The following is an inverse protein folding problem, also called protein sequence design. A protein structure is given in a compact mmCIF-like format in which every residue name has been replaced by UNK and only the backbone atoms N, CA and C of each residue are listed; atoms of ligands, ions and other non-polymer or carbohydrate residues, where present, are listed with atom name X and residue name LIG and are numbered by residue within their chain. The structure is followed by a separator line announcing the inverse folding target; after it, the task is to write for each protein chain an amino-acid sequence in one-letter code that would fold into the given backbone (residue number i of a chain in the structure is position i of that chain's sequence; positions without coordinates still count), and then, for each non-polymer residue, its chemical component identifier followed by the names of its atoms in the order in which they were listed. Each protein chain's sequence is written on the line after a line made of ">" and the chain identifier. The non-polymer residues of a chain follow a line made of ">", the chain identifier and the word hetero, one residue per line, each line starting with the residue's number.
data_IF_809130148507
#
_entry.id   IF_809130148507
#
_cell.length_a   1.000
_cell.length_b   1.000
_cell.length_c   1.000
_cell.angle_alpha   90.00
_cell.angle_beta   90.00
_cell.angle_gamma   90.00
#
_symmetry.space_group_name_H-M   'P 1'
#
loop_
_entity.id
_entity.type
_entity.pdbx_description
1 polymer ?
#
# COMPACT_ATOMS: atom_id res chain seq x y z
N UNK A 1 23.25 -4.47 -0.54
CA UNK A 1 22.58 -5.21 -0.63
C UNK A 1 21.89 -4.72 -2.36
N UNK A 2 22.32 -5.79 -3.34
CA UNK A 2 21.68 -5.65 -4.79
C UNK A 2 20.78 -6.04 -4.64
N UNK A 3 19.66 -4.76 -5.58
CA UNK A 3 18.33 -4.95 -5.89
C UNK A 3 18.08 -5.76 -7.39
N UNK A 4 16.87 -6.30 -7.49
CA UNK A 4 17.17 -6.97 -8.62
C UNK A 4 15.87 -6.60 -9.30
N UNK A 5 15.54 -6.76 -10.72
CA UNK A 5 14.22 -6.34 -11.51
C UNK A 5 12.75 -7.08 -11.18
N UNK A 6 13.08 -8.02 -10.06
CA UNK A 6 11.70 -8.75 -9.57
C UNK A 6 11.24 -8.25 -8.21
N UNK A 7 12.14 -7.69 -7.29
CA UNK A 7 12.57 -6.99 -6.41
C UNK A 7 11.21 -6.19 -5.86
N UNK A 8 9.98 -5.82 -4.73
CA UNK A 8 9.45 -5.05 -4.29
C UNK A 8 10.02 -4.05 -3.58
N UNK A 9 10.52 -2.74 -3.55
CA UNK A 9 10.82 -1.53 -3.02
C UNK A 9 9.88 -0.86 -2.24
N UNK A 10 9.92 -0.92 -0.66
CA UNK A 10 9.13 -0.29 -0.43
C UNK A 10 9.50 0.85 0.25
N UNK A 11 9.02 2.27 -0.09
CA UNK A 11 9.07 3.38 0.46
C UNK A 11 8.30 4.24 1.55
N UNK A 12 8.64 4.43 2.42
CA UNK A 12 7.75 5.26 3.52
C UNK A 12 7.65 6.45 3.17
N UNK A 13 6.52 7.30 3.59
CA UNK A 13 6.43 8.86 3.91
C UNK A 13 7.10 9.15 4.76
N UNK A 14 8.11 8.97 5.87
CA UNK A 14 9.32 8.59 6.74
C UNK A 14 10.54 9.18 6.23
N UNK A 15 10.51 8.18 5.02
CA UNK A 15 11.71 8.32 3.95
C UNK A 15 12.20 9.41 3.19
N UNK A 16 10.98 10.29 3.15
CA UNK A 16 10.71 11.52 2.47
C UNK A 16 10.45 12.51 3.59
N UNK A 17 10.73 12.66 4.94
CA UNK A 17 10.28 13.89 5.58
C UNK A 17 11.75 14.46 6.40
N UNK A 18 13.04 13.72 5.74
CA UNK A 18 14.18 13.75 5.83
C UNK A 18 14.54 14.51 4.91
N UNK A 19 14.28 15.98 4.19
CA UNK A 19 14.88 16.26 3.38
C UNK A 19 16.68 16.54 2.89
N UNK A 20 17.92 16.23 4.12
CA UNK A 20 18.85 15.82 3.37
C UNK A 20 18.90 14.45 3.15
N UNK A 21 18.07 13.37 3.56
CA UNK A 21 18.26 12.40 3.02
C UNK A 21 17.20 12.12 1.99
N UNK A 22 15.85 12.95 0.99
CA UNK A 22 15.78 12.85 -0.31
C UNK A 22 16.43 12.66 -1.71
N UNK A 23 17.48 13.75 -1.52
CA UNK A 23 18.29 13.59 -2.90
C UNK A 23 19.32 11.82 -2.89
N UNK A 24 19.64 11.44 -2.26
CA UNK A 24 20.55 10.19 -2.47
C UNK A 24 19.09 9.28 -2.36
N UNK A 25 18.34 9.09 -1.69
CA UNK A 25 16.83 8.48 -1.80
C UNK A 25 16.47 8.09 -3.54
N UNK A 26 16.05 9.79 -3.69
CA UNK A 26 15.30 9.76 -5.31
C UNK A 26 16.88 9.26 -6.29
N UNK A 27 17.89 9.76 -6.10
CA UNK A 27 18.91 9.12 -6.94
C UNK A 27 19.52 7.53 -6.86
N UNK A 28 19.13 6.83 -5.67
CA UNK A 28 19.06 5.34 -5.69
C UNK A 28 18.01 5.09 -6.03
N UNK A 29 16.27 5.60 -6.29
CA UNK A 29 15.43 4.72 -6.84
C UNK A 29 15.49 4.96 -8.27
N UNK A 30 15.97 6.21 -8.96
CA UNK A 30 16.54 6.45 -10.02
C UNK A 30 17.35 5.33 -10.69
N UNK A 31 18.18 4.90 -9.83
CA UNK A 31 19.31 3.31 -10.70
C UNK A 31 18.97 1.99 -10.22
N UNK A 32 17.56 1.90 -9.93
CA UNK A 32 16.87 0.63 -9.56
C UNK A 32 16.74 0.04 -10.98
N UNK A 33 17.19 -1.50 -11.09
CA UNK A 33 16.96 -2.38 -12.43
C UNK A 33 15.45 -1.86 -12.85
N UNK A 34 15.23 -1.52 -14.07
CA UNK A 34 13.58 -1.91 -14.75
C UNK A 34 13.11 -2.91 -14.50
N UNK A 35 12.26 -2.60 -14.30
CA UNK A 35 11.10 -3.89 -13.38
C UNK A 35 10.93 -3.67 -12.07
N UNK A 36 12.17 -3.24 -11.07
CA UNK A 36 11.92 -3.36 -9.78
C UNK A 36 10.26 -2.52 -9.42
N UNK A 37 9.60 -3.05 -8.71
CA UNK A 37 8.42 -2.49 -8.42
C UNK A 37 8.81 -1.66 -6.90
N UNK A 38 8.59 -0.31 -7.11
CA UNK A 38 8.10 0.87 -6.32
C UNK A 38 6.66 1.14 -5.47
N UNK A 39 6.82 0.19 -3.98
CA UNK A 39 5.61 0.52 -3.53
C UNK A 39 6.03 1.73 -2.45
N UNK A 40 4.56 2.64 -2.65
CA UNK A 40 4.28 3.54 -1.84
C UNK A 40 3.31 3.52 -0.82
N UNK A 41 4.16 3.83 0.75
CA UNK A 41 3.11 4.14 1.45
C UNK A 41 3.30 5.16 2.21
N UNK A 42 2.44 6.11 2.44
CA UNK A 42 2.52 7.52 2.82
C UNK A 42 2.80 7.96 3.96
N UNK A 43 1.81 6.90 4.65
CA UNK A 43 1.83 6.75 6.65
C UNK A 43 1.57 8.14 7.26
N UNK A 44 1.33 8.67 8.42
CA UNK A 44 0.89 9.50 8.80
C UNK A 44 1.58 10.77 8.64
N UNK A 45 2.27 11.01 8.31
CA UNK A 45 3.42 12.16 8.08
C UNK A 45 2.95 12.62 6.76
N UNK A 46 2.23 12.41 6.12
CA UNK A 46 1.42 12.48 4.59
C UNK A 46 0.88 14.13 4.65
N UNK A 47 0.75 15.24 5.30
CA UNK A 47 0.81 16.36 5.33
C UNK A 47 2.36 17.42 5.01
N UNK A 48 3.38 16.60 5.45
CA UNK A 48 4.73 16.83 4.84
C UNK A 48 5.05 16.04 3.64
N UNK A 49 4.61 15.50 2.87
CA UNK A 49 5.31 14.82 1.85
C UNK A 49 4.20 15.65 0.71
N UNK A 50 4.82 17.25 0.81
CA UNK A 50 4.61 17.95 -0.49
C UNK A 50 5.37 19.21 -0.81
N UNK A 51 5.65 18.86 -1.91
CA UNK A 51 6.96 19.89 -2.83
C UNK A 51 7.63 19.18 -4.17
N UNK A 52 8.82 19.46 -4.36
CA UNK A 52 9.83 19.06 -5.38
C UNK A 52 10.13 17.43 -5.39
N UNK A 53 10.43 17.54 -4.12
CA UNK A 53 10.72 16.11 -3.98
C UNK A 53 9.79 14.86 -4.20
N UNK A 54 8.80 14.85 -3.43
CA UNK A 54 7.35 14.70 -3.46
C UNK A 54 7.23 13.86 -5.50
N UNK A 55 7.30 15.01 -6.33
CA UNK A 55 6.65 15.33 -6.97
C UNK A 55 7.63 14.52 -8.19
N UNK A 56 9.11 14.33 -7.34
CA UNK A 56 9.98 13.05 -8.44
C UNK A 56 9.91 11.69 -7.96
N UNK A 57 9.34 12.06 -6.92
CA UNK A 57 8.84 10.15 -6.79
C UNK A 57 7.71 9.69 -7.33
N UNK A 58 6.80 10.61 -7.42
CA UNK A 58 5.42 10.41 -8.22
C UNK A 58 5.53 9.19 -9.46
N UNK A 59 6.26 9.73 -10.05
CA UNK A 59 6.36 8.61 -11.38
C UNK A 59 6.84 7.60 -11.59
N UNK A 60 7.64 7.06 -10.21
CA UNK A 60 8.49 6.00 -9.77
C UNK A 60 7.78 5.04 -9.19
N UNK A 61 6.65 5.54 -8.51
CA UNK A 61 5.46 4.47 -8.19
C UNK A 61 4.64 3.88 -8.83
N UNK A 62 4.71 2.18 -8.24
CA UNK A 62 4.35 1.32 -9.20
C UNK A 62 2.73 0.58 -8.08
N UNK A 63 3.02 0.96 -7.15
CA UNK A 63 2.13 0.71 -5.91
C UNK A 63 1.75 1.64 -4.91
N UNK A 64 0.82 2.12 -5.29
CA UNK A 64 0.17 3.22 -3.79
C UNK A 64 -0.63 2.95 -2.91
N UNK A 65 -0.31 2.65 -1.34
CA UNK A 65 -0.84 2.09 -0.29
C UNK A 65 -1.28 2.67 0.43
N UNK A 66 -2.05 3.33 0.90
CA UNK A 66 -2.55 4.29 2.10
C UNK A 66 -3.94 3.74 2.76
N UNK A 67 -4.00 4.59 4.11
CA UNK A 67 -5.52 4.28 4.37
C UNK A 67 -6.42 5.74 3.88
N UNK A 68 -7.93 5.64 4.21
CA UNK A 68 -8.83 6.74 3.60
C UNK A 68 -8.27 7.60 3.50
N UNK A 69 -7.95 7.55 5.36
CA UNK A 69 -7.50 9.18 5.50
C UNK A 69 -6.34 9.57 5.16
N UNK A 70 -5.21 8.88 5.22
CA UNK A 70 -4.04 9.07 4.18
C UNK A 70 -4.01 10.01 3.18
N UNK A 71 -5.17 8.85 1.98
CA UNK A 71 -5.59 9.62 0.74
C UNK A 71 -5.81 10.58 0.74
N UNK A 72 -7.21 10.89 1.28
CA UNK A 72 -7.84 12.27 1.44
C UNK A 72 -6.82 13.55 1.83
N UNK A 73 -6.25 13.36 2.58
CA UNK A 73 -4.91 14.06 3.25
C UNK A 73 -4.11 14.50 2.20
N UNK A 74 -3.50 13.62 1.32
CA UNK A 74 -2.17 13.54 0.66
C UNK A 74 -3.19 14.39 -0.67
N UNK A 75 -4.05 13.99 -0.95
CA UNK A 75 -5.11 14.81 -2.56
C UNK A 75 -5.80 15.70 -2.12
N UNK A 76 -5.86 16.09 -0.50
CA UNK A 76 -6.79 17.64 0.17
C UNK A 76 -8.05 17.31 -0.78
N UNK A 77 -8.37 15.72 -0.51
CA UNK A 77 -10.20 15.80 -1.43
C UNK A 77 -11.25 15.66 -0.30
N UNK A 78 -12.70 15.59 -0.57
CA UNK A 78 -12.95 15.02 0.59
C UNK A 78 -13.85 13.88 0.52
N UNK A 79 -14.36 13.28 -0.79
CA UNK A 79 -14.28 11.73 -0.62
C UNK A 79 -13.54 10.58 -1.55
N UNK A 80 -13.11 9.39 -1.04
CA UNK A 80 -12.44 8.57 -1.25
C UNK A 80 -12.35 8.05 -2.57
N UNK A 81 -13.73 8.88 -3.64
CA UNK A 81 -13.55 8.33 -5.24
C UNK A 81 -12.64 9.60 -5.91
N UNK A 82 -12.84 11.20 -5.04
CA UNK A 82 -11.88 11.78 -5.55
C UNK A 82 -10.55 12.00 -5.87
N UNK A 83 -10.13 11.15 -3.84
CA UNK A 83 -8.44 11.21 -3.79
C UNK A 83 -8.13 9.57 -5.03
N UNK A 84 -9.40 8.81 -5.14
CA UNK A 84 -8.33 7.68 -6.19
C UNK A 84 -8.17 8.59 -7.31
N UNK A 85 -9.55 9.33 -7.84
CA UNK A 85 -9.08 10.10 -9.38
C UNK A 85 -8.07 10.90 -9.22
N UNK A 86 -7.87 11.43 -8.28
CA UNK A 86 -6.61 12.27 -8.06
C UNK A 86 -5.65 11.65 -8.28
N UNK A 87 -4.77 10.39 -7.42
CA UNK A 87 -3.85 9.78 -7.43
C UNK A 87 -3.83 8.98 -8.64
N UNK A 88 -4.73 8.17 -9.38
CA UNK A 88 -4.78 8.10 -10.71
C UNK A 88 -4.22 9.00 -11.62
N UNK A 89 -4.85 10.18 -11.30
CA UNK A 89 -3.73 11.22 -12.43
C UNK A 89 -2.41 11.76 -12.18
N UNK A 90 -1.83 11.99 -11.29
CA UNK A 90 -0.45 11.69 -10.91
C UNK A 90 0.22 10.86 -10.88
N UNK A 91 0.26 9.54 -10.79
CA UNK A 91 1.15 8.56 -10.41
C UNK A 91 1.13 7.90 -12.11
N UNK A 92 1.61 6.53 -12.40
CA UNK A 92 2.06 6.42 -13.51
C UNK A 92 0.81 5.66 -14.24
N UNK A 93 0.43 5.16 -15.23
CA UNK A 93 -1.10 4.88 -15.65
C UNK A 93 -1.08 3.60 -15.39
N UNK A 94 -0.23 2.84 -15.67
CA UNK A 94 -0.25 1.25 -14.62
C UNK A 94 0.26 0.80 -13.56
N UNK A 95 -0.83 2.41 -12.65
CA UNK A 95 0.45 1.84 -11.00
C UNK A 95 -0.82 1.09 -10.18
N UNK A 96 -0.68 0.31 -9.59
CA UNK A 96 -1.70 -0.59 -8.84
C UNK A 96 -1.98 0.90 -7.36
N UNK A 97 -3.28 1.45 -7.28
CA UNK A 97 -3.79 1.98 -5.95
C UNK A 97 -4.94 1.15 -5.31
N UNK A 98 -4.24 1.38 -4.01
CA UNK A 98 -4.93 0.50 -2.98
C UNK A 98 -5.58 1.52 -1.91
N UNK A 99 -6.81 1.85 -1.43
CA UNK A 99 -6.98 2.57 -0.35
C UNK A 99 -7.71 1.73 0.64
N UNK A 100 -7.15 1.18 1.65
CA UNK A 100 -7.22 0.91 2.77
C UNK A 100 -8.76 1.50 3.47
N UNK A 101 -10.03 0.73 4.17
CA UNK A 101 -10.84 1.40 4.59
C UNK A 101 -11.34 0.78 5.86
N UNK A 102 -10.39 0.30 6.53
CA UNK A 102 -10.68 -0.38 8.02
C UNK A 102 -11.62 -1.32 7.84
N UNK A 103 -12.75 -1.65 8.94
CA UNK A 103 -13.33 -3.01 8.67
C UNK A 103 -14.23 -3.11 7.05
N UNK A 104 -14.39 -2.24 6.30
CA UNK A 104 -15.04 -2.23 5.20
C UNK A 104 -13.84 -2.90 3.73
N UNK A 105 -12.55 -3.14 4.41
CA UNK A 105 -12.05 -3.30 3.43
C UNK A 105 -10.88 -2.54 2.66
N UNK A 106 -10.71 -2.67 1.49
CA UNK A 106 -10.06 -1.93 0.43
C UNK A 106 -10.73 -1.53 -0.68
N UNK A 107 -10.13 -0.18 -1.40
CA UNK A 107 -10.80 -0.08 -2.97
C UNK A 107 -9.37 0.00 -3.89
N UNK A 108 -9.27 -1.03 -4.41
CA UNK A 108 -8.23 -0.99 -5.70
C UNK A 108 -8.33 -0.20 -6.96
N UNK A 109 -7.72 0.67 -7.40
CA UNK A 109 -7.87 0.86 -8.33
C UNK A 109 -6.69 0.51 -9.57
N UNK A 110 -6.83 0.08 -10.63
CA UNK A 110 -5.68 -0.59 -11.73
C UNK A 110 -6.66 -0.86 -12.86
N UNK A 111 -5.54 -0.36 -13.54
CA UNK A 111 -5.94 -0.40 -15.45
C UNK A 111 -7.56 0.03 -15.77
N UNK A 112 -7.22 1.19 -15.06
CA UNK A 112 -8.84 2.50 -15.40
C UNK A 112 -9.66 1.55 -14.29
N UNK A 113 -9.97 0.75 -13.77
CA UNK A 113 -11.00 0.11 -12.99
C UNK A 113 -10.47 0.33 -11.74
N UNK A 114 -11.68 0.42 -11.12
CA UNK A 114 -11.66 0.87 -9.36
C UNK A 114 -12.61 -0.40 -9.16
N UNK A 115 -12.05 -0.77 -7.65
CA UNK A 115 -13.18 -2.34 -7.66
C UNK A 115 -13.15 -2.39 -5.70
N UNK A 116 -14.43 -2.66 -5.13
CA UNK A 116 -14.16 -2.68 -3.69
C UNK A 116 -13.88 -3.77 -3.20
N UNK A 117 -13.12 -4.09 -2.45
CA UNK A 117 -12.57 -5.62 -1.90
C UNK A 117 -12.94 -5.83 -0.29
N UNK A 118 -14.03 -6.78 -0.12
CA UNK A 118 -14.61 -6.91 1.14
C UNK A 118 -13.35 -6.59 1.99
N UNK A 119 -13.93 -6.55 3.36
CA UNK A 119 -13.07 -6.84 4.75
C UNK A 119 -13.34 -7.43 5.47
N UNK A 120 -13.22 -7.89 6.64
CA UNK A 120 -13.10 -9.21 7.53
C UNK A 120 -14.27 -8.70 9.02
N UNK A 121 -15.05 -9.03 9.62
CA UNK A 121 -15.65 -8.89 10.52
C UNK A 121 -14.81 -9.38 11.27
N UNK A 122 -14.05 -8.15 12.40
CA UNK A 122 -13.37 -8.78 13.66
C UNK A 122 -13.74 -7.84 14.68
N UNK A 123 -13.07 -8.40 15.97
CA UNK A 123 -13.40 -7.72 17.04
C UNK A 123 -12.15 -6.97 17.25
N UNK A 124 -11.91 -5.55 16.91
CA UNK A 124 -10.45 -5.30 17.10
C UNK A 124 -10.11 -5.13 18.60
N UNK A 125 -8.31 -5.33 18.60
CA UNK A 125 -7.95 -5.19 20.28
C UNK A 125 -6.70 -4.03 20.07
N UNK A 126 -5.88 -4.24 19.13
CA UNK A 126 -5.06 -3.29 18.76
C UNK A 126 -4.71 -2.82 16.95
N UNK A 127 -5.00 -1.82 16.71
CA UNK A 127 -4.99 -1.12 15.16
C UNK A 127 -3.33 -1.15 15.09
N UNK A 128 -2.31 -0.84 15.66
CA UNK A 128 -1.11 -0.51 15.53
C UNK A 128 -0.52 -1.96 14.45
N UNK A 129 0.18 -1.43 13.33
CA UNK A 129 0.60 -2.47 12.24
C UNK A 129 -0.36 -3.36 11.13
N UNK A 130 -1.52 -2.78 11.46
CA UNK A 130 -2.30 -3.43 10.50
C UNK A 130 -2.13 -3.03 8.91
N UNK A 131 -1.47 -1.76 8.58
CA UNK A 131 -1.22 -1.38 7.32
C UNK A 131 -0.34 -2.18 7.22
N UNK A 132 0.96 -2.50 7.76
CA UNK A 132 2.00 -2.97 7.63
C UNK A 132 1.76 -4.84 7.43
N UNK A 133 0.91 -5.48 7.92
CA UNK A 133 0.38 -6.54 7.41
C UNK A 133 -0.52 -6.38 6.27
N UNK A 134 -1.34 -5.41 6.03
CA UNK A 134 -1.70 -5.67 4.66
C UNK A 134 -1.02 -5.24 3.47
N UNK A 135 -0.07 -4.53 3.59
CA UNK A 135 1.00 -4.09 2.50
C UNK A 135 1.93 -5.31 2.65
N UNK A 136 2.17 -5.75 3.52
CA UNK A 136 3.07 -7.10 3.54
C UNK A 136 2.35 -8.23 2.83
N UNK A 137 1.08 -8.70 2.87
CA UNK A 137 0.80 -9.58 2.75
C UNK A 137 0.36 -9.38 1.48
N UNK A 138 -0.37 -7.91 0.39
CA UNK A 138 -0.64 -7.58 -0.56
C UNK A 138 0.57 -8.07 -1.72
N UNK A 139 1.75 -7.39 -1.51
CA UNK A 139 3.22 -7.59 -1.99
C UNK A 139 3.48 -8.95 -2.21
N UNK A 140 3.81 -9.79 -1.28
CA UNK A 140 4.00 -11.16 -1.11
C UNK A 140 3.05 -12.37 -2.04
N UNK A 141 1.78 -11.94 -2.17
CA UNK A 141 0.76 -12.23 -3.37
C UNK A 141 1.18 -12.00 -4.45
N UNK A 142 1.23 -10.67 -4.57
CA UNK A 142 1.23 -10.40 -6.03
C UNK A 142 2.48 -10.69 -6.47
N UNK A 143 3.59 -10.98 -6.13
CA UNK A 143 4.82 -11.62 -6.22
C UNK A 143 5.18 -12.59 -6.28
N UNK A 144 4.06 -13.62 -5.81
CA UNK A 144 3.77 -15.09 -6.82
C UNK A 144 2.88 -15.09 -7.73
N UNK A 145 2.23 -13.83 -7.98
CA UNK A 145 1.35 -14.11 -9.85
C UNK A 145 0.32 -14.05 -8.95
N UNK A 146 -0.38 -14.04 -8.07
CA UNK A 146 -1.69 -13.68 -7.78
C UNK A 146 -2.18 -12.69 -8.52
N UNK A 147 -4.11 -12.85 -8.80
CA UNK A 147 -4.50 -11.39 -9.48
C UNK A 147 -4.34 -10.32 -8.11
N UNK A 148 -4.67 -8.91 -8.58
CA UNK A 148 -4.97 -8.03 -8.08
C UNK A 148 -5.94 -8.04 -6.49
N UNK A 149 -7.25 -8.74 -6.99
CA UNK A 149 -8.26 -8.66 -6.42
C UNK A 149 -8.06 -9.94 -5.15
N UNK A 150 -7.58 -10.77 -5.51
CA UNK A 150 -7.15 -11.89 -4.90
C UNK A 150 -6.22 -11.74 -3.63
N UNK A 151 -5.13 -10.65 -4.24
CA UNK A 151 -4.10 -10.78 -3.26
C UNK A 151 -4.34 -9.37 -2.17
N UNK A 152 -5.27 -8.11 -2.79
CA UNK A 152 -6.14 -7.09 -1.76
C UNK A 152 -6.92 -7.88 -0.63
N UNK A 153 -7.79 -9.09 -1.16
CA UNK A 153 -8.70 -9.89 -0.51
C UNK A 153 -7.42 -10.59 0.94
N UNK A 154 -6.75 -11.31 0.62
CA UNK A 154 -5.73 -11.95 1.25
C UNK A 154 -4.94 -10.98 2.09
N UNK A 155 -4.82 -10.01 1.44
CA UNK A 155 -4.30 -8.19 2.77
C UNK A 155 -5.38 -8.17 3.72
N UNK A 156 -6.41 -7.72 2.88
CA UNK A 156 -7.85 -7.10 4.45
C UNK A 156 -7.58 -8.02 5.14
N UNK A 157 -7.84 -9.89 4.55
CA UNK A 157 -7.82 -11.31 6.07
C UNK A 157 -6.61 -10.86 6.94
N UNK A 158 -5.36 -10.52 6.66
CA UNK A 158 -4.02 -10.53 7.29
C UNK A 158 -4.35 -9.22 8.27
N UNK A 159 -4.72 -8.50 7.61
CA UNK A 159 -4.92 -6.71 8.59
C UNK A 159 -6.13 -6.91 9.73
N UNK A 160 -7.24 -7.96 9.09
CA UNK A 160 -8.28 -8.46 10.12
C UNK A 160 -7.86 -9.62 11.33
N UNK A 161 -6.80 -10.20 10.96
CA UNK A 161 -6.52 -10.99 11.58
C UNK A 161 -5.51 -10.58 12.92
N UNK A 162 -4.59 -9.53 12.05
CA UNK A 162 -3.41 -8.12 13.06
C UNK A 162 -4.19 -7.75 13.80
N UNK A 163 -5.30 -7.09 13.81
CA UNK A 163 -5.93 -6.27 14.33
C UNK A 163 -6.49 -6.81 15.87
N UNK A 164 -6.49 -8.22 15.92
CA UNK A 164 -7.01 -9.14 16.84
C UNK A 164 -5.63 -9.45 18.16
N UNK A 165 -4.80 -8.37 17.47
CA UNK A 165 -3.56 -8.91 18.53
C UNK A 165 -3.36 -7.69 19.47
N UNK A 166 -2.48 -7.90 20.21
CA UNK A 166 -1.75 -6.47 20.71
C UNK A 166 -0.28 -6.80 20.37
N UNK A 167 0.11 -5.26 19.82
CA UNK A 167 1.29 -4.77 19.46
C UNK A 167 1.52 -4.57 18.00
N UNK A 168 2.67 -4.02 17.09
CA UNK A 168 2.52 -3.92 16.35
C UNK A 168 3.32 -4.95 14.83
N UNK A 169 3.50 -6.19 15.55
CA UNK A 169 4.13 -7.08 14.49
C UNK A 169 3.45 -8.39 14.95
N UNK A 170 2.51 -8.06 14.69
CA UNK A 170 1.34 -9.53 14.82
C UNK A 170 0.95 -9.99 13.27
N UNK A 171 1.49 -9.58 12.25
CA UNK A 171 0.79 -10.20 11.13
C UNK A 171 0.59 -11.87 11.14
N UNK A 172 -0.16 -12.71 10.21
CA UNK A 172 -0.18 -13.71 10.82
C UNK A 172 0.67 -14.36 9.42
N UNK A 173 0.57 -15.87 9.89
CA UNK A 173 1.08 -16.53 8.77
C UNK A 173 0.32 -16.64 7.39
N UNK A 174 0.61 -17.67 6.71
CA UNK A 174 -0.10 -17.88 5.66
C UNK A 174 -1.16 -18.91 5.70
N UNK A 175 -0.87 -19.84 6.44
CA UNK A 175 -2.35 -21.03 7.10
C UNK A 175 -3.15 -20.26 7.92
N UNK A 176 -3.23 -19.04 8.24
CA UNK A 176 -4.26 -18.16 9.26
C UNK A 176 -5.16 -17.43 8.15
N UNK A 177 -4.05 -16.92 7.52
CA UNK A 177 -4.94 -16.09 6.19
C UNK A 177 -6.02 -16.96 5.55
N UNK A 178 -5.73 -18.34 4.96
CA UNK A 178 -5.91 -19.09 4.10
C UNK A 178 -6.93 -19.59 4.75
N UNK A 179 -7.23 -20.15 6.30
CA UNK A 179 -8.24 -20.50 7.07
C UNK A 179 -9.45 -19.34 7.04
N UNK A 180 -9.08 -17.92 7.04
CA UNK A 180 -9.72 -17.20 7.32
C UNK A 180 -10.56 -16.58 6.01
N UNK A 181 -9.68 -16.86 4.68
CA UNK A 181 -10.41 -16.67 3.26
C UNK A 181 -11.36 -17.74 2.52
N UNK A 182 -10.94 -18.89 3.52
CA UNK A 182 -11.34 -19.64 2.60
C UNK A 182 -10.96 -20.67 1.37
N UNK A 183 -10.73 -22.07 1.05
CA UNK A 183 -9.73 -22.79 0.50
C UNK A 183 -10.25 -22.29 -0.98
N UNK A 184 -11.19 -21.60 -1.38
CA UNK A 184 -11.17 -21.51 -2.42
C UNK A 184 -11.34 -20.00 -2.89
N UNK A 185 -11.34 -19.58 -2.71
CA UNK A 185 -10.83 -18.09 -3.00
C UNK A 185 -9.07 -18.00 -3.65
#
# INVERSE_FOLDING_TARGET
>A
MQVSAEDYVVVSGYSLAHKNKVTALLAWLDGLPGGTTVVFDPGPLVDALHGVEMRAVLPLISVWSSNCEEALRFTQTRTRADALHHLASILREDALIVIRDGPAGCWVHHAGQTRHIPGFAVTAIDTNGAGDAHAGVLLAELARGSSVDRAALRANAAAAIAVTRRGPATAPGREEVDALVGADF
#
